data_IF_502309814042
#
_entry.id   IF_502309814042
#
_cell.length_a   1.000
_cell.length_b   1.000
_cell.length_c   1.000
_cell.angle_alpha   90.00
_cell.angle_beta   90.00
_cell.angle_gamma   90.00
#
_symmetry.space_group_name_H-M   'P 1'
#
loop_
_entity.id
_entity.type
_entity.pdbx_description
1 polymer ?
#
# COMPACT_ATOMS: atom_id res chain seq x y z
N UNK A 1 25.36 -24.06 35.76
CA UNK A 1 24.92 -24.47 34.77
C UNK A 1 25.52 -23.36 33.28
N UNK A 2 25.99 -24.01 32.38
CA UNK A 2 26.22 -23.17 31.43
C UNK A 2 24.56 -22.74 30.76
N UNK A 3 24.31 -21.51 30.54
CA UNK A 3 23.55 -21.57 29.50
C UNK A 3 23.77 -21.60 28.02
N UNK A 4 22.58 -22.41 27.16
CA UNK A 4 22.52 -22.44 25.92
C UNK A 4 22.27 -21.47 25.06
N UNK A 5 22.86 -21.44 24.34
CA UNK A 5 23.01 -19.99 23.15
C UNK A 5 21.34 -20.37 22.52
N UNK A 6 20.69 -19.13 22.60
CA UNK A 6 19.69 -19.31 21.59
C UNK A 6 19.74 -17.96 20.45
N UNK A 7 19.94 -18.55 19.18
CA UNK A 7 20.50 -17.82 18.11
C UNK A 7 19.42 -17.38 17.23
N UNK A 8 18.42 -16.22 16.78
CA UNK A 8 17.36 -16.16 15.80
C UNK A 8 18.24 -15.34 14.79
N UNK A 9 17.74 -15.70 13.72
CA UNK A 9 18.37 -14.95 12.28
C UNK A 9 17.69 -13.91 11.74
N UNK A 10 17.81 -12.60 11.87
CA UNK A 10 16.78 -11.71 11.66
C UNK A 10 16.79 -11.63 10.12
N UNK A 11 17.08 -12.19 9.51
CA UNK A 11 16.72 -12.57 7.55
C UNK A 11 15.46 -13.61 7.55
N UNK A 12 16.16 -14.57 8.34
CA UNK A 12 14.29 -15.55 8.15
C UNK A 12 13.91 -16.01 9.54
N UNK A 13 13.91 -14.85 10.53
CA UNK A 13 13.49 -14.89 12.00
C UNK A 13 13.23 -16.32 12.47
N UNK A 14 14.02 -17.17 11.78
CA UNK A 14 14.34 -18.83 12.08
C UNK A 14 15.10 -18.87 13.50
N UNK A 15 14.37 -19.61 14.82
CA UNK A 15 15.61 -19.42 16.18
C UNK A 15 15.92 -20.94 16.03
N UNK A 16 17.24 -21.07 16.07
CA UNK A 16 18.17 -21.94 16.54
C UNK A 16 18.84 -22.16 17.91
N UNK A 17 18.23 -23.04 18.48
CA UNK A 17 18.93 -23.74 19.89
C UNK A 17 19.50 -24.46 19.85
N UNK A 18 20.99 -24.89 20.82
CA UNK A 18 22.23 -25.44 20.64
C UNK A 18 21.66 -26.50 22.21
N UNK A 19 21.62 -27.81 21.89
CA UNK A 19 21.74 -28.55 22.91
C UNK A 19 20.63 -29.79 22.89
N UNK A 20 20.46 -30.60 23.60
CA UNK A 20 19.24 -31.17 23.62
C UNK A 20 17.65 -30.92 24.09
N UNK A 21 16.68 -31.28 23.80
CA UNK A 21 15.35 -30.54 23.80
C UNK A 21 14.38 -31.57 24.27
N UNK A 22 13.66 -31.17 25.20
CA UNK A 22 11.83 -32.06 25.14
C UNK A 22 11.28 -31.04 24.37
N UNK A 23 10.34 -31.38 23.21
CA UNK A 23 9.03 -30.95 22.86
C UNK A 23 7.50 -31.22 23.90
N UNK A 24 6.95 -30.92 24.47
CA UNK A 24 5.89 -31.10 25.58
C UNK A 24 4.67 -30.36 24.89
N UNK A 25 3.67 -31.10 25.45
CA UNK A 25 2.04 -30.63 25.40
C UNK A 25 1.88 -30.03 26.13
N UNK A 26 0.35 -29.23 26.28
CA UNK A 26 0.03 -28.22 27.28
C UNK A 26 0.16 -28.63 28.09
N UNK A 27 0.03 -30.36 28.74
CA UNK A 27 0.08 -31.15 29.65
C UNK A 27 1.68 -31.36 30.30
N UNK A 28 2.28 -30.98 29.87
CA UNK A 28 4.29 -31.59 30.56
C UNK A 28 4.51 -32.95 30.16
N UNK A 29 3.77 -33.90 29.01
CA UNK A 29 4.11 -34.56 28.53
C UNK A 29 4.89 -34.71 27.41
N UNK A 30 5.91 -35.61 26.91
CA UNK A 30 7.24 -35.12 26.04
C UNK A 30 6.59 -35.94 24.06
N UNK A 31 6.40 -35.30 23.32
CA UNK A 31 6.31 -35.35 22.44
C UNK A 31 7.04 -36.11 21.35
N UNK A 32 8.12 -35.35 21.65
CA UNK A 32 9.64 -35.20 20.69
C UNK A 32 10.87 -35.06 21.41
N UNK A 33 11.72 -35.39 21.66
CA UNK A 33 13.17 -34.84 22.09
C UNK A 33 13.71 -34.75 20.45
N UNK A 34 14.88 -33.38 20.33
CA UNK A 34 15.46 -33.09 19.49
C UNK A 34 16.44 -32.15 19.79
N UNK A 35 17.70 -32.63 19.25
CA UNK A 35 19.12 -32.32 19.33
C UNK A 35 19.21 -30.95 17.95
N UNK A 36 20.00 -29.91 18.76
CA UNK A 36 20.05 -28.39 17.89
C UNK A 36 18.87 -28.07 17.03
N UNK A 37 17.71 -28.06 17.34
CA UNK A 37 16.71 -27.65 16.95
C UNK A 37 16.70 -26.49 16.12
N UNK A 38 16.05 -26.51 15.14
CA UNK A 38 15.17 -24.95 14.48
C UNK A 38 14.37 -25.04 14.73
N UNK A 39 13.52 -23.87 15.29
CA UNK A 39 12.23 -23.83 15.39
C UNK A 39 11.84 -22.24 14.04
N UNK A 40 10.77 -22.45 13.87
CA UNK A 40 10.08 -21.52 12.67
C UNK A 40 10.28 -20.38 13.61
N UNK A 41 10.13 -19.06 12.86
CA UNK A 41 9.90 -18.05 13.53
C UNK A 41 9.15 -16.85 12.09
N UNK A 42 9.01 -17.43 10.92
CA UNK A 42 7.99 -17.29 9.59
C UNK A 42 6.63 -16.97 9.95
N UNK A 43 6.37 -18.24 10.88
CA UNK A 43 5.03 -18.65 10.78
C UNK A 43 3.85 -19.91 9.85
N UNK A 44 5.26 -20.03 8.35
CA UNK A 44 4.66 -20.89 7.59
C UNK A 44 5.22 -22.35 7.30
N UNK A 45 6.06 -22.35 8.32
CA UNK A 45 6.20 -24.10 8.31
C UNK A 45 4.91 -24.88 8.91
N UNK A 46 5.15 -26.20 7.93
CA UNK A 46 4.04 -27.16 7.98
C UNK A 46 4.80 -27.97 8.97
N UNK A 47 5.52 -27.96 9.66
CA UNK A 47 6.23 -28.50 10.37
C UNK A 47 6.70 -28.09 11.80
N UNK A 48 5.39 -27.52 11.99
CA UNK A 48 5.36 -26.49 13.47
C UNK A 48 6.05 -27.53 14.72
N UNK A 49 6.61 -27.14 15.77
CA UNK A 49 7.06 -26.13 15.80
C UNK A 49 8.55 -25.72 15.02
N UNK A 50 8.86 -26.80 14.23
CA UNK A 50 10.08 -27.05 13.39
C UNK A 50 10.44 -25.84 12.52
N UNK A 51 11.41 -25.02 11.82
CA UNK A 51 11.79 -24.92 10.80
C UNK A 51 12.37 -25.67 9.40
N UNK A 52 10.92 -25.67 8.85
CA UNK A 52 10.84 -27.21 7.51
C UNK A 52 11.86 -25.96 6.13
N UNK A 53 12.19 -24.95 6.34
CA UNK A 53 12.96 -23.69 5.44
C UNK A 53 11.87 -23.07 4.65
N UNK A 54 10.44 -23.16 5.08
CA UNK A 54 8.84 -22.54 3.99
C UNK A 54 9.79 -20.91 4.21
N UNK A 55 10.49 -20.46 5.19
CA UNK A 55 10.93 -19.15 4.78
C UNK A 55 11.66 -18.86 3.98
N UNK A 56 12.23 -19.44 3.13
CA UNK A 56 13.08 -19.43 1.47
C UNK A 56 12.36 -18.72 0.78
N UNK A 57 11.30 -19.27 0.63
CA UNK A 57 9.77 -18.51 -0.39
C UNK A 57 9.27 -17.75 0.25
N UNK A 58 9.42 -17.10 1.65
CA UNK A 58 8.08 -16.65 2.69
C UNK A 58 7.73 -15.37 1.87
N UNK A 59 8.78 -14.29 1.03
CA UNK A 59 7.95 -13.19 0.08
C UNK A 59 7.50 -13.61 -0.77
N UNK A 60 7.52 -14.99 -1.74
CA UNK A 60 6.94 -15.33 -2.45
C UNK A 60 5.52 -16.08 -2.44
N UNK A 61 5.53 -16.39 -1.20
CA UNK A 61 4.00 -17.20 -0.48
C UNK A 61 3.04 -16.40 -0.21
N UNK A 62 3.76 -14.85 0.68
CA UNK A 62 3.06 -14.50 1.12
C UNK A 62 2.52 -13.23 -0.23
N UNK A 63 3.12 -12.56 -1.20
CA UNK A 63 2.54 -12.19 -2.05
C UNK A 63 1.98 -13.05 -3.05
N UNK A 64 2.13 -14.23 -3.21
CA UNK A 64 0.33 -15.04 -3.42
C UNK A 64 -0.64 -14.85 -2.81
N UNK A 65 -0.59 -15.61 -1.61
CA UNK A 65 -1.54 -14.77 -0.64
C UNK A 65 -2.44 -13.91 -0.42
N UNK A 66 -1.90 -12.65 -0.40
CA UNK A 66 -2.25 -11.23 -0.75
C UNK A 66 -2.81 -11.31 -2.14
N UNK A 67 -2.51 -11.87 -3.28
CA UNK A 67 -3.31 -12.04 -4.47
C UNK A 67 -4.30 -12.62 -4.83
N UNK A 68 -4.06 -13.53 -4.08
CA UNK A 68 -5.27 -14.68 -4.17
C UNK A 68 -6.39 -13.94 -3.46
N UNK A 69 -5.90 -13.46 -2.62
CA UNK A 69 -7.25 -13.12 -1.11
C UNK A 69 -7.62 -11.67 -2.27
N UNK A 70 -6.96 -10.96 -3.20
CA UNK A 70 -7.80 -9.98 -3.78
C UNK A 70 -8.00 -10.57 -4.84
N UNK A 71 -8.07 -11.68 -5.36
CA UNK A 71 -8.75 -12.00 -6.82
C UNK A 71 -10.04 -13.05 -6.01
N UNK A 72 -9.92 -13.23 -4.92
CA UNK A 72 -11.26 -14.12 -4.14
C UNK A 72 -11.83 -12.95 -3.88
N UNK A 73 -11.80 -12.02 -3.59
CA UNK A 73 -12.36 -10.91 -2.63
C UNK A 73 -12.43 -11.29 -1.29
N UNK A 74 -11.44 -12.14 -0.65
CA UNK A 74 -11.71 -12.35 0.26
C UNK A 74 -10.64 -11.43 1.49
N UNK A 75 -11.13 -11.55 2.48
CA UNK A 75 -10.73 -11.07 3.87
C UNK A 75 -9.72 -11.99 4.15
N UNK A 76 -8.26 -11.61 5.02
CA UNK A 76 -7.52 -12.48 5.29
C UNK A 76 -6.84 -11.78 6.44
N UNK A 77 -6.35 -12.64 7.59
CA UNK A 77 -5.83 -12.12 8.93
C UNK A 77 -4.58 -11.46 8.45
N UNK A 78 -4.15 -10.61 9.23
CA UNK A 78 -2.83 -10.02 9.05
C UNK A 78 -1.55 -11.27 9.86
N UNK A 79 -0.64 -11.18 8.75
CA UNK A 79 0.50 -12.35 8.85
C UNK A 79 1.57 -11.54 9.69
N UNK A 80 1.54 -10.24 10.01
CA UNK A 80 2.81 -9.86 11.06
C UNK A 80 4.08 -9.90 10.18
N UNK A 81 3.96 -9.10 8.73
CA UNK A 81 4.94 -9.36 7.93
C UNK A 81 6.05 -8.65 8.49
N UNK A 82 7.25 -9.31 8.38
CA UNK A 82 8.58 -8.54 8.94
C UNK A 82 8.57 -7.64 7.82
N UNK A 83 9.02 -6.28 8.83
CA UNK A 83 9.49 -5.11 8.15
C UNK A 83 10.36 -5.18 7.54
N UNK A 84 11.46 -5.84 7.20
CA UNK A 84 12.58 -5.77 6.35
C UNK A 84 11.89 -6.85 4.87
N UNK A 85 11.06 -7.14 4.66
CA UNK A 85 10.20 -8.03 3.79
C UNK A 85 9.38 -7.53 3.12
N UNK A 86 8.50 -6.55 4.09
CA UNK A 86 7.39 -5.69 3.18
C UNK A 86 7.48 -5.13 1.77
N UNK A 87 8.74 -4.53 1.44
CA UNK A 87 9.03 -4.46 0.22
C UNK A 87 9.12 -5.13 -0.82
N UNK A 88 9.91 -5.87 -0.52
CA UNK A 88 10.39 -7.20 -1.40
C UNK A 88 9.25 -7.81 -2.07
N UNK A 89 7.72 -8.23 -0.78
CA UNK A 89 6.33 -8.89 -0.91
C UNK A 89 6.10 -7.94 -1.56
N UNK A 90 5.49 -7.18 -1.94
CA UNK A 90 4.89 -5.90 -2.49
C UNK A 90 5.56 -5.80 -3.57
N UNK A 91 6.81 -5.96 -4.20
CA UNK A 91 7.59 -5.72 -5.41
C UNK A 91 7.42 -7.45 -6.06
N UNK A 92 7.17 -8.49 -5.56
CA UNK A 92 6.91 -9.74 -5.58
C UNK A 92 5.56 -9.73 -6.53
N UNK A 93 4.58 -9.20 -5.99
CA UNK A 93 2.96 -8.78 -6.04
C UNK A 93 2.68 -8.08 -7.10
N UNK A 94 3.60 -7.26 -7.24
CA UNK A 94 3.45 -6.51 -8.50
C UNK A 94 4.47 -7.10 -9.99
N UNK A 95 5.37 -7.73 -9.57
CA UNK A 95 5.96 -8.66 -10.86
C UNK A 95 4.98 -9.87 -10.99
N UNK A 96 4.47 -10.55 -10.26
CA UNK A 96 3.39 -11.49 -10.80
C UNK A 96 2.15 -11.09 -11.52
N UNK A 97 1.94 -9.50 -11.47
CA UNK A 97 0.84 -8.96 -12.08
C UNK A 97 1.12 -8.52 -13.54
N UNK A 98 2.81 -7.90 -14.05
CA UNK A 98 3.23 -7.31 -14.82
C UNK A 98 3.78 -8.86 -15.93
N UNK A 99 3.26 -9.96 -15.18
CA UNK A 99 3.55 -11.59 -15.61
C UNK A 99 2.44 -12.09 -16.03
N UNK A 100 1.25 -11.78 -15.60
CA UNK A 100 0.04 -11.64 -16.09
C UNK A 100 -0.55 -10.83 -17.31
N UNK A 101 0.39 -9.84 -17.77
CA UNK A 101 0.00 -8.80 -18.87
C UNK A 101 -0.35 -7.32 -17.97
N UNK A 102 -0.44 -7.03 -16.77
CA UNK A 102 -0.71 -5.50 -16.16
C UNK A 102 0.81 -4.87 -17.02
N UNK A 103 0.61 -3.37 -16.73
CA UNK A 103 1.40 -2.93 -16.75
C UNK A 103 1.39 -1.65 -15.71
N UNK A 104 2.32 -1.79 -15.28
CA UNK A 104 2.43 -0.35 -14.38
C UNK A 104 2.71 0.79 -14.97
N UNK A 105 1.24 1.53 -14.39
CA UNK A 105 1.46 3.26 -14.70
C UNK A 105 1.33 3.81 -13.65
N UNK A 106 1.41 3.67 -12.65
CA UNK A 106 2.33 4.77 -11.39
C UNK A 106 2.29 4.61 -10.07
N UNK A 107 2.53 4.96 -9.16
CA UNK A 107 1.66 4.99 -7.75
C UNK A 107 0.99 5.56 -7.01
N UNK A 108 0.85 5.20 -5.94
CA UNK A 108 -0.38 5.99 -4.92
C UNK A 108 0.53 6.91 -3.38
N UNK A 109 0.12 7.24 -2.98
CA UNK A 109 0.94 7.64 -1.86
C UNK A 109 -0.11 7.92 -0.88
N UNK A 110 0.24 7.26 0.42
CA UNK A 110 -0.77 7.10 1.43
C UNK A 110 0.16 7.49 2.76
N UNK A 111 -0.48 8.17 3.37
CA UNK A 111 0.52 8.44 5.01
C UNK A 111 -0.78 9.44 5.80
N UNK A 112 -1.93 9.89 5.51
CA UNK A 112 -2.47 10.60 6.19
C UNK A 112 -2.93 9.58 7.34
N UNK A 113 -3.75 8.98 7.13
CA UNK A 113 -4.33 7.82 8.10
C UNK A 113 -4.16 6.82 9.23
N UNK A 114 -3.02 6.30 9.21
CA UNK A 114 -1.99 5.62 10.16
C UNK A 114 -1.71 7.03 11.33
N UNK A 115 -3.10 6.62 12.46
CA UNK A 115 -2.83 6.98 13.35
C UNK A 115 -2.10 6.79 14.50
N UNK A 116 -1.43 7.53 15.13
CA UNK A 116 0.04 7.33 15.94
C UNK A 116 -0.31 5.82 16.80
N UNK A 117 0.62 4.87 16.05
CA UNK A 117 0.68 4.06 16.74
C UNK A 117 1.77 3.88 18.17
N UNK A 118 2.33 5.04 18.41
CA UNK A 118 3.28 5.15 19.63
C UNK A 118 3.78 7.05 19.73
N UNK A 119 3.70 7.57 20.80
CA UNK A 119 4.30 8.69 20.93
C UNK A 119 4.94 9.27 20.56
N UNK A 120 6.05 8.63 19.38
CA UNK A 120 7.69 8.95 19.02
C UNK A 120 7.93 8.45 17.31
N UNK A 121 6.82 7.90 16.75
CA UNK A 121 7.00 7.36 15.14
C UNK A 121 6.88 8.68 14.47
N UNK A 122 6.80 9.35 14.28
CA UNK A 122 6.57 10.15 12.60
C UNK A 122 5.97 9.05 11.48
N UNK A 123 5.12 8.57 11.35
CA UNK A 123 4.70 7.79 10.22
C UNK A 123 5.02 8.88 8.66
N UNK A 124 6.07 8.45 8.06
CA UNK A 124 6.30 9.27 6.52
C UNK A 124 6.05 8.77 5.51
N UNK A 125 4.60 8.10 5.46
CA UNK A 125 3.95 7.94 4.62
C UNK A 125 4.75 6.39 3.57
N UNK A 126 3.49 5.50 3.22
CA UNK A 126 4.01 4.87 2.19
C UNK A 126 3.50 4.90 0.87
N UNK A 127 4.08 4.03 -0.01
CA UNK A 127 3.14 4.01 -1.85
C UNK A 127 2.98 2.90 -2.06
N UNK A 128 1.99 2.58 -2.77
CA UNK A 128 1.51 1.46 -3.76
C UNK A 128 1.77 1.67 -5.22
N UNK A 129 1.88 0.35 -5.79
CA UNK A 129 1.85 0.64 -7.30
C UNK A 129 0.60 0.24 -7.31
N UNK A 130 0.06 1.04 -8.97
CA UNK A 130 -0.92 1.37 -9.75
C UNK A 130 -0.33 0.86 -11.03
N UNK A 131 -1.86 -0.42 -11.45
CA UNK A 131 -1.63 -1.15 -12.42
C UNK A 131 -2.46 -0.24 -13.00
N UNK A 132 -2.41 -0.69 -14.71
CA UNK A 132 -3.72 -0.28 -16.05
C UNK A 132 -5.07 -0.77 -15.43
N UNK A 133 -4.85 -2.26 -15.41
CA UNK A 133 -5.82 -3.35 -15.18
C UNK A 133 -6.74 -2.80 -13.68
N UNK A 134 -6.27 -1.52 -12.85
CA UNK A 134 -6.62 -1.07 -11.85
C UNK A 134 -7.68 0.62 -12.18
N UNK A 135 -7.75 0.77 -13.12
CA UNK A 135 -8.04 2.15 -13.66
C UNK A 135 -9.97 1.79 -13.72
N UNK A 136 -10.40 2.21 -13.10
CA UNK A 136 -11.84 2.47 -13.47
C UNK A 136 -12.28 3.85 -14.53
N UNK A 137 -13.23 2.84 -15.63
CA UNK A 137 -13.09 3.78 -16.59
C UNK A 137 -14.39 4.96 -16.68
N UNK A 138 -15.73 4.02 -16.43
CA UNK A 138 -17.31 4.05 -15.82
C UNK A 138 -18.11 3.89 -14.51
N UNK A 139 -17.66 2.61 -14.49
CA UNK A 139 -18.33 1.98 -13.40
C UNK A 139 -17.38 1.13 -12.42
N UNK A 140 -17.23 0.16 -11.39
CA UNK A 140 -17.03 -0.61 -10.84
C UNK A 140 -18.08 -1.57 -10.12
N UNK A 141 -17.89 -2.81 -9.96
CA UNK A 141 -18.59 -4.19 -8.69
C UNK A 141 -18.09 -3.79 -7.63
N UNK A 142 -19.34 -3.09 -6.64
CA UNK A 142 -18.58 -3.43 -4.93
C UNK A 142 -18.17 -4.77 -5.13
N UNK A 143 -18.98 -5.96 -5.25
CA UNK A 143 -18.77 -7.01 -5.34
C UNK A 143 -17.12 -7.46 -5.71
N UNK A 144 -16.26 -6.32 -6.17
CA UNK A 144 -14.69 -6.85 -6.92
C UNK A 144 -14.40 -6.76 -5.15
N UNK A 145 -14.42 -5.75 -4.48
CA UNK A 145 -13.40 -5.47 -3.70
C UNK A 145 -13.87 -5.71 -2.05
N UNK A 146 -13.28 -6.09 -0.98
CA UNK A 146 -13.51 -6.52 0.57
C UNK A 146 -14.13 -5.20 1.17
N UNK A 147 -13.26 -4.13 1.33
CA UNK A 147 -13.88 -3.05 2.03
C UNK A 147 -13.28 -1.57 1.67
N UNK A 148 -13.86 -1.17 0.39
CA UNK A 148 -13.51 -0.53 -0.81
C UNK A 148 -13.69 1.15 -0.01
N UNK A 149 -12.91 1.97 0.25
CA UNK A 149 -13.09 3.33 0.95
C UNK A 149 -12.86 4.24 -0.39
N UNK A 150 -13.73 5.35 -0.69
CA UNK A 150 -13.54 6.48 -1.52
C UNK A 150 -12.56 7.34 -1.26
N UNK A 151 -11.57 7.93 -2.01
CA UNK A 151 -10.26 9.22 -0.90
C UNK A 151 -10.76 10.07 -2.62
N UNK A 152 -11.03 11.42 -2.35
CA UNK A 152 -10.39 12.18 -2.80
C UNK A 152 -8.81 12.86 -3.13
N UNK A 153 -8.33 13.20 -4.28
CA UNK A 153 -6.71 13.05 -4.92
C UNK A 153 -7.06 14.23 -5.66
N UNK A 154 -5.26 14.88 -6.08
CA UNK A 154 -4.74 15.28 -7.04
C UNK A 154 -3.73 14.12 -7.10
N UNK A 155 -4.11 13.69 -8.92
CA UNK A 155 -3.21 12.90 -9.55
C UNK A 155 -2.11 13.80 -10.41
N UNK A 156 -1.32 13.75 -10.31
CA UNK A 156 0.23 14.33 -11.17
C UNK A 156 0.44 13.19 -12.39
N UNK A 157 0.92 14.05 -13.28
CA UNK A 157 1.53 13.14 -14.45
C UNK A 157 3.19 13.57 -14.95
N UNK A 158 3.89 12.68 -14.76
CA UNK A 158 5.14 13.05 -14.81
C UNK A 158 5.65 13.48 -16.20
N UNK A 159 6.43 14.64 -16.22
CA UNK A 159 7.25 14.94 -17.75
C UNK A 159 8.65 14.05 -18.17
N UNK A 160 9.31 13.74 -17.01
CA UNK A 160 10.41 12.80 -17.10
C UNK A 160 10.40 12.39 -16.09
N UNK A 161 11.57 10.78 -16.18
CA UNK A 161 11.80 10.13 -15.14
C UNK A 161 12.09 10.42 -13.79
N UNK A 162 11.36 9.88 -12.44
CA UNK A 162 11.62 10.24 -11.11
C UNK A 162 12.79 8.97 -10.98
N UNK A 163 13.72 8.92 -11.18
CA UNK A 163 14.79 8.40 -10.57
C UNK A 163 15.68 8.79 -9.15
N UNK A 164 15.23 9.81 -8.40
CA UNK A 164 15.57 10.35 -8.00
C UNK A 164 15.19 11.67 -6.45
N UNK A 165 15.42 11.51 -5.46
CA UNK A 165 14.69 12.35 -4.82
C UNK A 165 15.33 14.35 -5.24
N UNK A 166 13.84 14.54 -5.16
CA UNK A 166 13.26 15.98 -5.65
C UNK A 166 12.91 16.87 -4.72
N UNK A 167 13.53 18.46 -4.81
CA UNK A 167 12.58 19.28 -3.96
C UNK A 167 11.79 19.68 -4.51
N UNK A 168 10.75 21.21 -3.56
CA UNK A 168 9.86 21.34 -4.34
C UNK A 168 10.23 22.43 -5.27
N UNK A 169 11.25 22.95 -5.53
CA UNK A 169 11.23 24.07 -6.33
C UNK A 169 11.41 23.32 -8.27
N UNK A 170 11.71 21.99 -7.90
CA UNK A 170 12.43 21.41 -9.22
C UNK A 170 10.80 20.70 -9.65
N UNK A 171 9.98 20.51 -8.65
CA UNK A 171 8.81 19.68 -9.19
C UNK A 171 8.36 19.88 -10.20
N UNK A 172 8.14 21.45 -10.72
CA UNK A 172 7.75 22.10 -12.25
C UNK A 172 8.14 21.31 -13.37
N UNK A 173 9.33 21.09 -13.34
CA UNK A 173 10.19 19.99 -14.02
C UNK A 173 9.80 18.52 -14.76
N UNK A 174 9.23 18.44 -13.51
CA UNK A 174 8.88 16.54 -12.80
C UNK A 174 7.55 16.28 -13.49
N UNK A 175 6.45 17.49 -13.31
CA UNK A 175 5.15 17.58 -13.59
C UNK A 175 4.81 17.89 -14.57
N UNK A 176 3.92 17.28 -15.75
CA UNK A 176 3.73 18.03 -17.22
C UNK A 176 1.88 18.55 -16.92
N UNK A 177 1.43 17.45 -16.21
CA UNK A 177 -0.23 17.22 -16.05
C UNK A 177 -0.62 17.67 -15.15
N UNK A 178 -1.66 17.74 -14.23
CA UNK A 178 -2.39 17.62 -13.26
C UNK A 178 -3.79 17.09 -13.59
N UNK A 179 -4.35 16.19 -12.36
CA UNK A 179 -5.80 15.68 -13.00
C UNK A 179 -6.80 15.60 -11.31
N UNK A 180 -7.83 15.59 -11.49
CA UNK A 180 -8.71 15.23 -10.28
C UNK A 180 -8.79 13.62 -10.24
N UNK A 181 -8.93 13.22 -9.10
CA UNK A 181 -8.56 11.65 -8.73
C UNK A 181 -9.74 11.08 -8.07
N UNK A 182 -9.78 9.74 -7.93
CA UNK A 182 -10.53 9.52 -7.27
C UNK A 182 -9.98 8.17 -6.55
N UNK A 183 -9.08 7.81 -5.45
CA UNK A 183 -8.74 6.39 -5.01
C UNK A 183 -9.21 5.70 -4.50
N UNK A 184 -9.33 4.53 -4.91
CA UNK A 184 -10.27 3.14 -4.43
C UNK A 184 -9.28 2.42 -3.45
N UNK A 185 -9.41 2.66 -2.19
CA UNK A 185 -8.48 1.74 -1.22
C UNK A 185 -8.94 0.85 -0.95
N UNK A 186 -8.45 -0.72 -1.09
CA UNK A 186 -9.13 -1.77 -0.29
C UNK A 186 -7.91 -2.61 0.54
N UNK A 187 -8.35 -2.91 1.58
CA UNK A 187 -7.50 -3.47 2.60
C UNK A 187 -7.53 -4.96 2.41
N UNK A 188 -6.98 -6.15 2.30
CA UNK A 188 -7.12 -7.47 2.00
C UNK A 188 -7.39 -7.71 3.37
N UNK A 189 -6.33 -7.13 4.57
CA UNK A 189 -6.73 -7.39 5.91
C UNK A 189 -8.17 -6.64 6.52
N UNK A 190 -9.11 -6.46 5.77
CA UNK A 190 -10.41 -5.52 6.30
C UNK A 190 -10.28 -4.31 7.05
N UNK A 191 -11.22 -3.88 8.03
CA UNK A 191 -11.06 -2.85 8.79
C UNK A 191 -9.31 -2.59 9.46
N UNK A 192 -8.65 -1.60 8.98
CA UNK A 192 -7.26 -1.20 9.24
C UNK A 192 -6.75 -0.99 10.97
N UNK A 193 -6.53 -2.75 11.38
CA UNK A 193 -6.51 -3.15 12.33
C UNK A 193 -4.89 -3.75 11.97
N UNK A 194 -4.27 -3.83 10.53
CA UNK A 194 -3.05 -3.88 10.22
C UNK A 194 -1.73 -3.37 10.37
N UNK A 195 -0.58 -3.70 10.66
CA UNK A 195 0.48 -3.07 10.98
C UNK A 195 0.98 -2.60 9.74
N UNK A 196 1.79 -1.55 9.86
CA UNK A 196 2.42 -0.59 8.62
C UNK A 196 2.95 -1.57 7.70
N UNK A 197 3.56 -2.68 8.19
CA UNK A 197 4.48 -3.46 7.06
C UNK A 197 3.83 -4.23 6.78
N UNK A 198 2.47 -5.09 7.07
CA UNK A 198 1.31 -5.50 6.23
C UNK A 198 0.68 -4.94 5.75
N UNK A 199 0.66 -3.55 5.59
CA UNK A 199 -0.19 -2.44 4.45
C UNK A 199 0.87 -2.21 3.51
N UNK A 200 2.34 -2.30 3.90
CA UNK A 200 3.37 -2.06 2.85
C UNK A 200 3.36 -3.05 1.64
N UNK A 201 3.26 -4.41 2.09
CA UNK A 201 3.29 -5.62 1.79
C UNK A 201 2.09 -5.86 0.90
N UNK A 202 0.61 -5.24 1.44
CA UNK A 202 -0.48 -5.11 0.45
C UNK A 202 -0.61 -3.91 0.06
N UNK A 203 0.12 -4.05 -0.49
CA UNK A 203 0.28 -2.63 -1.92
C UNK A 203 0.17 -1.35 -1.25
N UNK A 204 0.27 -1.06 -0.07
CA UNK A 204 -1.18 0.13 0.56
C UNK A 204 -1.88 0.25 0.57
N UNK A 205 -2.59 -0.88 0.06
CA UNK A 205 -3.90 -1.23 0.14
C UNK A 205 -4.61 -0.52 -0.83
N UNK A 206 -3.61 -0.38 -2.20
CA UNK A 206 -4.62 -0.22 -3.36
C UNK A 206 -5.57 -1.33 -3.80
N UNK A 207 -6.68 -0.67 -3.96
CA UNK A 207 -7.69 -1.06 -5.01
C UNK A 207 -7.66 -0.99 -6.36
N UNK A 208 -8.30 0.56 -6.48
CA UNK A 208 -8.72 0.90 -8.03
C UNK A 208 -8.28 2.40 -7.52
N UNK A 209 -8.41 2.95 -8.95
CA UNK A 209 -8.11 4.53 -9.23
C UNK A 209 -9.27 5.03 -10.38
N UNK A 210 -9.32 6.19 -10.39
CA UNK A 210 -10.60 6.80 -11.47
C UNK A 210 -9.71 8.06 -11.46
N UNK A 211 -9.85 8.78 -13.03
CA UNK A 211 -8.67 10.07 -13.23
C UNK A 211 -9.86 11.07 -14.23
N UNK A 212 -9.78 12.17 -14.15
CA UNK A 212 -10.77 12.86 -14.66
C UNK A 212 -9.79 13.43 -16.01
N UNK A 213 -10.41 14.87 -16.74
CA UNK A 213 -9.68 15.52 -17.37
C UNK A 213 -7.97 15.92 -17.11
N UNK A 214 -6.63 15.81 -17.74
CA UNK A 214 -5.87 16.47 -17.93
C UNK A 214 -5.66 17.66 -17.84
N UNK A 215 -4.96 18.65 -16.98
CA UNK A 215 -4.65 20.24 -17.42
C UNK A 215 -3.12 20.35 -17.11
N UNK A 216 -2.78 21.10 -17.76
CA UNK A 216 -1.16 21.92 -18.03
C UNK A 216 -0.84 22.08 -16.31
N UNK A 217 0.10 21.38 -15.86
CA UNK A 217 0.72 22.14 -14.69
C UNK A 217 0.76 23.14 -14.30
N UNK A 218 1.36 23.66 -15.03
CA UNK A 218 1.93 25.30 -15.15
C UNK A 218 0.62 26.25 -14.80
N UNK A 219 -0.83 25.70 -15.37
CA UNK A 219 -1.99 26.14 -15.38
C UNK A 219 -2.55 26.74 -13.68
N UNK A 220 -2.24 25.70 -13.07
CA UNK A 220 -2.85 25.20 -11.54
C UNK A 220 -1.95 26.43 -10.24
N UNK A 221 -3.11 26.72 -9.60
CA UNK A 221 -2.84 27.18 -8.37
C UNK A 221 -3.67 26.62 -7.57
N UNK A 222 -2.86 25.81 -6.81
CA UNK A 222 -3.69 25.02 -5.39
C UNK A 222 -3.95 26.00 -4.08
N UNK A 223 -3.06 27.27 -4.01
CA UNK A 223 -2.73 28.11 -2.92
C UNK A 223 -4.82 28.10 -2.71
N UNK A 224 -5.73 28.43 -3.16
CA UNK A 224 -6.84 28.51 -2.96
C UNK A 224 -8.14 27.50 -3.37
N UNK A 225 -7.05 26.47 -3.60
CA UNK A 225 -8.25 25.44 -4.53
C UNK A 225 -8.94 24.89 -3.59
N UNK A 226 -10.17 24.44 -3.33
CA UNK A 226 -10.85 23.17 -2.46
C UNK A 226 -11.03 21.72 -3.31
N UNK A 227 -11.25 20.96 -2.49
CA UNK A 227 -11.26 19.57 -3.10
C UNK A 227 -12.93 19.13 -2.28
N UNK A 228 -13.66 18.64 -3.11
CA UNK A 228 -14.69 18.02 -3.03
C UNK A 228 -15.18 16.90 -3.50
N UNK A 229 -15.57 15.95 -2.09
CA UNK A 229 -16.17 14.29 -2.71
C UNK A 229 -17.68 14.29 -2.61
N UNK A 230 -18.80 13.81 -3.15
CA UNK A 230 -19.58 13.92 -3.29
C UNK A 230 -20.52 12.45 -3.39
N UNK A 231 -21.35 11.77 -3.05
CA UNK A 231 -21.97 10.51 -3.08
C UNK A 231 -23.53 11.03 -3.72
N UNK A 232 -23.64 10.30 -4.52
CA UNK A 232 -25.09 10.46 -5.17
C UNK A 232 -25.67 11.53 -5.18
N UNK A 233 -24.69 12.39 -5.94
CA UNK A 233 -24.80 14.30 -5.68
C UNK A 233 -24.66 14.94 -4.49
N UNK A 234 -25.14 14.38 -3.62
CA UNK A 234 -24.80 15.28 -2.39
C UNK A 234 -23.23 15.21 -1.69
N UNK A 235 -22.93 16.55 -1.10
CA UNK A 235 -21.67 16.84 -0.71
C UNK A 235 -21.53 16.38 0.51
N UNK A 236 -20.30 15.41 0.49
CA UNK A 236 -19.73 14.22 1.93
C UNK A 236 -18.61 15.55 2.66
N UNK A 237 -18.06 15.89 1.80
CA UNK A 237 -16.65 16.25 2.51
C UNK A 237 -16.75 17.54 1.44
N UNK A 238 -15.78 18.27 2.15
CA UNK A 238 -15.17 19.93 1.54
C UNK A 238 -13.64 20.46 1.83
N UNK A 239 -12.72 20.07 1.38
CA UNK A 239 -11.49 20.55 2.47
C UNK A 239 -10.60 21.64 1.39
N UNK A 240 -9.93 22.20 2.21
CA UNK A 240 -8.97 22.81 1.51
C UNK A 240 -8.08 22.09 0.72
N UNK A 241 -7.17 22.24 -0.62
CA UNK A 241 -6.30 21.21 -1.36
C UNK A 241 -4.74 21.32 -0.30
N UNK A 242 -4.50 22.55 0.73
CA UNK A 242 -3.56 22.40 1.12
C UNK A 242 -3.85 21.01 2.44
N UNK A 243 -4.84 20.50 2.45
CA UNK A 243 -5.03 19.04 3.27
C UNK A 243 -4.10 18.18 3.02
N UNK A 244 -3.56 17.80 1.72
CA UNK A 244 -3.02 17.46 0.82
C UNK A 244 -1.23 18.00 1.41
N UNK A 245 -1.02 17.17 2.36
CA UNK A 245 0.55 17.27 2.85
C UNK A 245 1.16 19.12 3.49
N UNK A 246 -0.39 19.89 3.47
CA UNK A 246 0.22 21.24 3.12
C UNK A 246 -0.10 22.23 1.99
N UNK A 247 0.36 21.29 1.04
CA UNK A 247 0.90 21.56 -0.26
C UNK A 247 0.46 20.36 -1.21
N UNK A 248 -0.25 20.49 -2.51
CA UNK A 248 -0.47 19.06 -3.26
C UNK A 248 0.68 18.96 -3.76
N UNK A 249 1.90 19.85 -3.80
CA UNK A 249 3.21 19.96 -4.91
C UNK A 249 3.97 19.27 -3.90
N UNK A 250 3.89 19.20 -2.88
CA UNK A 250 4.80 18.44 -1.61
C UNK A 250 4.46 17.07 -1.87
N UNK A 251 3.53 16.32 -2.21
CA UNK A 251 3.30 14.79 -2.79
C UNK A 251 3.77 14.40 -3.46
N UNK A 252 4.22 14.79 -4.52
CA UNK A 252 5.62 14.85 -5.14
C UNK A 252 6.94 13.97 -5.04
N UNK A 253 7.23 15.42 -4.40
CA UNK A 253 8.31 15.54 -3.78
C UNK A 253 8.80 14.36 -2.66
N UNK A 254 7.61 13.65 -1.51
CA UNK A 254 7.66 12.74 -0.17
C UNK A 254 7.39 11.52 -1.30
N UNK A 255 6.68 11.07 -2.48
CA UNK A 255 6.28 10.41 -3.05
C UNK A 255 7.75 10.00 -3.52
N UNK A 256 8.66 10.90 -4.61
CA UNK A 256 10.23 10.57 -4.75
C UNK A 256 11.20 10.26 -3.75
N UNK A 257 11.01 10.98 -2.33
CA UNK A 257 12.00 10.46 -1.34
C UNK A 257 11.61 9.02 -1.36
N UNK A 258 10.48 8.55 -0.98
CA UNK A 258 9.83 6.84 -0.96
C UNK A 258 10.09 5.86 -2.02
N UNK A 259 10.60 6.47 -3.02
CA UNK A 259 10.75 5.87 -4.29
C UNK A 259 12.37 5.64 -4.03
N UNK A 260 12.97 6.62 -4.12
CA UNK A 260 14.09 6.37 -4.32
C UNK A 260 14.78 5.50 -3.10
N UNK A 261 14.08 5.73 -1.32
CA UNK A 261 14.20 4.68 -0.30
C UNK A 261 14.22 3.31 -0.71
N UNK A 262 13.34 3.19 -1.22
CA UNK A 262 12.55 1.23 -2.03
C UNK A 262 13.61 1.29 -2.86
N UNK A 263 14.88 1.87 -3.96
CA UNK A 263 14.92 1.57 -4.85
C UNK A 263 14.36 1.63 -6.47
N UNK A 264 13.49 2.11 -6.63
CA UNK A 264 12.43 2.52 -7.23
C UNK A 264 12.21 3.53 -8.08
N UNK A 265 12.21 3.49 -9.41
CA UNK A 265 11.97 4.76 -10.11
C UNK A 265 10.91 4.61 -11.33
N UNK A 266 10.28 5.41 -11.77
CA UNK A 266 8.80 5.56 -12.16
C UNK A 266 9.50 6.42 -13.61
N UNK A 267 9.03 6.13 -15.14
CA UNK A 267 9.72 6.36 -15.76
C UNK A 267 8.37 8.03 -16.47
N UNK A 268 8.67 8.37 -17.67
CA UNK A 268 8.04 9.91 -17.67
C UNK A 268 7.12 9.11 -18.38
N UNK A 269 5.40 9.62 -17.98
CA UNK A 269 4.14 9.46 -18.33
C UNK A 269 3.49 8.98 -17.22
N UNK A 270 4.36 8.14 -16.02
CA UNK A 270 4.06 7.40 -15.12
C UNK A 270 2.76 8.63 -14.45
N UNK A 271 1.66 8.34 -13.71
CA UNK A 271 0.77 9.02 -12.04
C UNK A 271 1.59 8.71 -10.72
N UNK A 272 1.26 9.71 -10.39
CA UNK A 272 1.42 9.73 -8.90
C UNK A 272 0.40 10.11 -8.13
N UNK A 273 -0.76 9.39 -7.45
CA UNK A 273 -1.73 9.75 -6.71
C UNK A 273 -1.54 10.86 -4.98
N UNK A 274 -1.69 11.63 -5.21
CA UNK A 274 -1.43 12.54 -4.23
C UNK A 274 -1.04 12.04 -2.28
N UNK A 275 -1.83 10.85 -2.34
CA UNK A 275 -2.99 10.89 -0.96
C UNK A 275 -3.73 11.55 -0.81
N UNK A 276 -4.83 10.64 -0.09
CA UNK A 276 -6.13 11.75 0.27
C UNK A 276 -6.23 12.90 1.10
N UNK A 277 -6.97 13.87 0.53
CA UNK A 277 -7.46 14.97 0.71
C UNK A 277 -8.39 15.03 1.88
N UNK A 278 -9.15 13.93 1.92
CA UNK A 278 -9.79 14.02 2.71
C UNK A 278 -10.22 12.09 3.99
N UNK A 279 -11.01 12.04 4.68
CA UNK A 279 -11.00 10.70 4.83
C UNK A 279 -11.90 10.01 3.89
N UNK A 280 -11.04 8.61 3.79
CA UNK A 280 -12.11 7.44 3.31
C UNK A 280 -13.53 7.41 3.39
N UNK A 281 -14.55 7.78 2.78
CA UNK A 281 -15.77 7.05 2.42
C UNK A 281 -16.08 5.75 1.97
N UNK A 282 -16.80 5.25 2.97
CA UNK A 282 -17.34 3.20 2.92
C UNK A 282 -18.18 3.76 1.33
N UNK A 283 -17.87 2.51 0.61
CA UNK A 283 -18.32 3.05 -0.73
C UNK A 283 -19.46 1.53 -0.25
N UNK A 284 -20.69 2.48 -1.28
CA UNK A 284 -21.89 1.77 -1.72
C UNK A 284 -22.74 1.70 -3.24
N UNK A 285 -23.46 1.43 -3.52
CA UNK A 285 -23.48 1.85 -4.71
C UNK A 285 -24.48 3.18 -5.01
N UNK A 286 -23.79 3.18 -6.10
CA UNK A 286 -23.84 4.73 -6.41
C UNK A 286 -23.45 5.61 -7.31
N UNK A 287 -23.14 6.97 -7.26
CA UNK A 287 -22.15 7.17 -8.04
C UNK A 287 -21.21 8.34 -6.86
N UNK A 288 -20.03 8.60 -7.37
CA UNK A 288 -18.90 8.61 -6.48
C UNK A 288 -18.53 9.53 -7.43
N UNK A 289 -18.00 11.29 -7.31
CA UNK A 289 -17.46 12.42 -7.78
C UNK A 289 -16.82 12.94 -6.91
N UNK A 290 -15.52 13.53 -7.63
CA UNK A 290 -14.87 14.18 -6.80
C UNK A 290 -14.50 15.76 -7.80
N UNK A 291 -14.75 16.86 -7.16
CA UNK A 291 -14.79 18.13 -7.59
C UNK A 291 -13.18 18.72 -7.26
N UNK A 292 -12.54 19.01 -8.01
CA UNK A 292 -11.40 20.35 -7.42
C UNK A 292 -11.21 21.70 -8.02
N UNK A 293 -11.65 22.77 -7.47
CA UNK A 293 -11.62 23.68 -7.84
C UNK A 293 -10.26 24.42 -9.12
N UNK A 294 -10.76 25.21 -10.15
CA UNK A 294 -9.67 24.98 -11.29
C UNK A 294 -9.48 24.21 -11.68
N UNK A 295 -9.61 22.95 -11.15
CA UNK A 295 -9.07 21.53 -12.14
C UNK A 295 -10.09 20.51 -12.81
N UNK A 296 -11.14 20.82 -12.40
CA UNK A 296 -12.61 20.15 -12.99
C UNK A 296 -12.92 19.01 -11.98
N UNK A 297 -13.23 18.14 -12.88
CA UNK A 297 -14.19 16.94 -12.18
C UNK A 297 -13.85 14.87 -12.47
N UNK A 298 -13.94 14.09 -11.56
CA UNK A 298 -13.88 12.97 -11.54
C UNK A 298 -15.39 12.13 -11.51
N UNK A 299 -16.07 11.30 -11.93
CA UNK A 299 -17.10 10.76 -11.41
C UNK A 299 -16.77 8.97 -11.91
N UNK A 300 -17.33 8.03 -11.23
CA UNK A 300 -17.55 6.88 -11.59
C UNK A 300 -18.97 6.22 -10.60
N UNK A 301 -19.93 5.17 -11.21
CA UNK A 301 -20.27 4.94 -10.57
C UNK A 301 -20.25 2.99 -9.89
N UNK A 302 -20.82 2.67 -8.51
CA UNK A 302 -20.60 1.71 -8.38
C UNK A 302 -21.84 0.92 -7.86
N UNK A 303 -21.59 -0.54 -8.39
CA UNK A 303 -23.16 -1.73 -8.81
C UNK A 303 -22.90 -2.37 -8.04
#
# INVERSE_FOLDING_TARGET
MSNSPIFQNPKSGSIKATGTYDVVDELGNVIKTVTDPKFCGCGLSQDKPFCDKSHANYVSIVAQMLENARLNVQEITPVGVWKMRAYEIRKRALENRIATGEKLVGVKFGGALVKEISENKRYEGIFGFLTDAMEIKNSMYLSNFIYPLAEAEVVFKLARDLDREINLSEVSDFVSEVAPGIEVFDCRYGAIDAFVDDAIADNACAGAFAIGSWKNASEIDFANAEISIFENDALNQKVPASAIAGNPWAAVVNTSKKLFEAGVSLPAGSIIFSGSATNGIAMQAGKYRVEISGLGEVSFEVK
#
